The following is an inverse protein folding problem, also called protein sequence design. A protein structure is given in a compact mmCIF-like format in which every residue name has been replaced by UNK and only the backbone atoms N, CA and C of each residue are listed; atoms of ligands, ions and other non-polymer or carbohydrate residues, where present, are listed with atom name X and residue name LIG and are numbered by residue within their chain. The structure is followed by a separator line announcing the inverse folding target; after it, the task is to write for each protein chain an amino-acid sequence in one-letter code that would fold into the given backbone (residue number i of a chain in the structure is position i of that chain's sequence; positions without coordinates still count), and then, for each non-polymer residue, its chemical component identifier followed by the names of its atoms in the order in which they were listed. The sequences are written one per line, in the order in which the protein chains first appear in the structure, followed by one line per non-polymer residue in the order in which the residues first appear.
data_IF_501442608400
#
_entry.id   IF_501442608400
#
_cell.length_a   1.000
_cell.length_b   1.000
_cell.length_c   1.000
_cell.angle_alpha   90.00
_cell.angle_beta   90.00
_cell.angle_gamma   90.00
#
_symmetry.space_group_name_H-M   'P 1'
#
loop_
_entity.id
_entity.type
_entity.pdbx_description
1 polymer ?
#
# COMPACT_ATOMS: atom_id res chain seq x y z
N UNK A 1 14.50 -5.25 17.45
CA UNK A 1 15.06 -4.03 17.78
C UNK A 1 13.48 -2.64 17.19
N UNK A 2 12.76 -3.01 16.45
CA UNK A 2 11.30 -2.58 16.14
C UNK A 2 10.50 -2.39 17.56
N UNK A 3 10.21 -3.51 17.99
CA UNK A 3 9.47 -3.27 19.14
C UNK A 3 10.00 -2.54 19.95
N UNK A 4 11.47 -2.56 20.56
CA UNK A 4 12.02 -1.78 21.33
C UNK A 4 12.03 -0.35 21.82
N UNK A 5 11.43 0.30 20.10
CA UNK A 5 10.65 1.73 20.12
C UNK A 5 10.18 2.51 21.45
N UNK A 6 9.11 1.90 21.98
CA UNK A 6 8.25 2.38 22.74
C UNK A 6 9.05 2.67 23.93
N UNK A 7 10.24 1.34 24.49
CA UNK A 7 11.02 1.37 25.90
C UNK A 7 12.19 2.15 25.43
N UNK A 8 12.28 2.92 24.70
CA UNK A 8 13.99 3.38 25.11
C UNK A 8 13.72 4.62 25.81
N UNK A 9 15.06 4.65 26.62
CA UNK A 9 15.19 5.83 27.30
C UNK A 9 16.38 6.61 26.36
N UNK A 10 15.90 7.80 25.91
CA UNK A 10 17.06 8.55 25.62
C UNK A 10 17.92 9.34 26.71
N UNK A 11 19.09 9.18 27.06
CA UNK A 11 19.64 9.93 28.66
C UNK A 11 20.28 11.26 28.08
N UNK A 12 19.43 12.38 27.75
CA UNK A 12 19.77 13.76 27.29
C UNK A 12 20.10 13.67 25.81
N UNK A 13 20.69 14.54 25.44
CA UNK A 13 20.92 14.92 24.18
C UNK A 13 21.89 13.66 23.42
N UNK A 14 22.32 12.56 24.06
CA UNK A 14 23.16 11.52 23.68
C UNK A 14 22.18 10.11 23.14
N UNK A 15 22.78 9.25 22.47
CA UNK A 15 22.28 8.20 21.82
C UNK A 15 21.87 7.13 22.50
N UNK A 16 20.96 6.56 21.85
CA UNK A 16 20.21 5.53 22.60
C UNK A 16 21.26 4.68 23.19
N UNK A 17 20.52 3.46 24.18
CA UNK A 17 21.64 2.91 24.96
C UNK A 17 21.14 1.41 23.75
N UNK A 18 22.23 0.93 23.25
CA UNK A 18 22.17 -0.23 22.87
C UNK A 18 23.86 -1.01 22.51
N UNK A 19 23.23 -2.24 22.50
CA UNK A 19 24.87 -3.65 22.41
C UNK A 19 25.46 -2.85 21.25
N UNK A 20 26.51 -3.12 21.05
CA UNK A 20 27.47 -3.01 19.79
C UNK A 20 26.67 -3.96 18.38
N UNK A 21 26.12 -5.31 18.83
CA UNK A 21 24.70 -6.21 17.81
C UNK A 21 24.13 -5.63 16.99
N UNK A 22 23.31 -4.60 18.42
CA UNK A 22 22.21 -3.89 18.34
C UNK A 22 22.24 -2.64 17.32
N UNK A 23 23.16 -1.93 17.76
CA UNK A 23 23.78 -0.85 17.09
C UNK A 23 24.41 -1.56 15.38
N UNK A 24 24.70 -2.21 15.01
CA UNK A 24 25.32 -2.90 13.87
C UNK A 24 23.89 -3.58 12.95
N UNK A 25 23.09 -3.95 13.59
CA UNK A 25 21.69 -3.80 12.88
C UNK A 25 21.24 -2.94 12.69
N UNK A 26 20.72 -2.04 13.74
CA UNK A 26 19.86 -0.96 13.40
C UNK A 26 20.49 0.33 12.31
N UNK A 27 21.96 -0.04 12.12
CA UNK A 27 22.59 1.13 11.13
C UNK A 27 22.39 0.49 9.44
N UNK A 28 21.94 -0.72 9.38
CA UNK A 28 21.79 -1.83 8.12
C UNK A 28 20.13 -1.01 7.85
N UNK A 29 19.09 -0.55 8.77
CA UNK A 29 17.48 -0.13 8.45
C UNK A 29 17.60 1.53 7.84
N UNK A 30 16.46 1.98 6.97
CA UNK A 30 16.38 2.95 6.87
C UNK A 30 15.04 3.20 6.97
N UNK A 31 14.36 4.81 7.63
CA UNK A 31 13.69 4.80 7.75
C UNK A 31 12.51 5.61 6.97
N UNK A 32 11.07 5.25 6.80
CA UNK A 32 10.15 6.23 6.08
C UNK A 32 8.82 6.32 6.89
N UNK A 33 8.85 7.97 7.26
CA UNK A 33 7.41 8.09 7.86
C UNK A 33 6.31 8.32 7.25
N UNK A 34 5.26 7.58 7.33
CA UNK A 34 4.13 8.07 7.22
C UNK A 34 3.35 8.12 8.21
N UNK A 35 2.60 9.19 8.30
CA UNK A 35 1.50 9.79 9.61
C UNK A 35 0.92 10.80 9.74
N UNK A 36 0.01 10.90 10.32
CA UNK A 36 -0.93 12.34 9.81
C UNK A 36 -0.55 13.35 11.00
N UNK A 37 0.83 13.28 11.40
CA UNK A 37 1.56 14.27 12.18
C UNK A 37 2.13 15.65 11.51
N UNK A 38 2.47 16.84 11.69
CA UNK A 38 3.04 17.88 11.22
C UNK A 38 4.62 17.57 12.02
N UNK A 39 5.42 16.77 11.49
CA UNK A 39 6.73 16.67 11.91
C UNK A 39 7.75 17.97 10.89
N UNK A 40 8.89 18.24 11.85
CA UNK A 40 9.54 19.43 11.13
C UNK A 40 10.59 18.80 10.61
N UNK A 41 10.73 17.75 10.41
CA UNK A 41 11.87 16.68 9.74
C UNK A 41 11.60 15.01 9.59
N UNK A 42 11.72 14.67 8.78
CA UNK A 42 10.87 13.11 8.60
C UNK A 42 12.21 12.58 8.87
N UNK A 43 12.32 11.00 9.86
CA UNK A 43 12.97 10.48 10.28
C UNK A 43 13.69 9.88 9.40
N UNK A 44 14.89 9.36 8.81
CA UNK A 44 15.76 8.61 8.06
C UNK A 44 16.64 7.66 8.67
N UNK A 45 16.64 7.69 10.23
CA UNK A 45 17.30 6.87 10.58
C UNK A 45 16.46 6.09 11.63
N UNK A 46 17.06 5.11 12.67
CA UNK A 46 16.86 4.42 13.78
C UNK A 46 16.37 5.35 14.97
N UNK A 47 17.47 5.84 15.30
CA UNK A 47 17.69 6.80 16.11
C UNK A 47 16.80 8.44 15.93
N UNK A 48 16.66 8.65 14.71
CA UNK A 48 15.42 9.83 14.24
C UNK A 48 13.91 9.18 14.68
N UNK A 49 13.66 8.28 14.15
CA UNK A 49 12.27 7.51 14.36
C UNK A 49 11.93 7.54 16.15
N UNK A 50 13.30 6.94 16.81
CA UNK A 50 12.94 6.74 18.23
C UNK A 50 12.59 8.08 19.18
N UNK A 51 12.95 9.11 18.33
CA UNK A 51 12.95 10.52 18.97
C UNK A 51 11.61 11.40 18.61
N UNK A 52 11.43 10.87 17.16
CA UNK A 52 9.89 11.34 16.78
C UNK A 52 8.72 10.73 16.95
N UNK A 53 8.99 9.60 17.67
CA UNK A 53 8.00 8.86 18.22
C UNK A 53 7.59 8.90 19.66
N UNK A 54 8.39 9.38 20.70
CA UNK A 54 8.60 10.32 21.70
C UNK A 54 7.51 11.66 21.65
N UNK A 55 7.88 12.07 20.59
CA UNK A 55 7.57 13.31 20.32
C UNK A 55 5.72 13.71 20.18
N UNK A 56 5.38 12.28 18.96
CA UNK A 56 4.39 12.29 18.74
C UNK A 56 2.75 12.51 19.57
N UNK A 57 3.20 12.34 21.00
CA UNK A 57 1.97 12.40 21.65
C UNK A 57 1.22 14.24 22.09
N UNK A 58 3.27 14.97 22.31
CA UNK A 58 3.00 16.21 22.28
C UNK A 58 2.40 16.89 21.16
N UNK A 59 2.67 16.52 19.74
CA UNK A 59 2.55 17.02 18.56
C UNK A 59 0.67 16.97 18.45
N UNK A 60 0.17 16.06 19.32
CA UNK A 60 -1.39 16.37 19.02
C UNK A 60 -1.95 17.49 19.23
N UNK A 61 -0.90 18.57 20.31
CA UNK A 61 -1.41 19.76 20.83
C UNK A 61 -2.56 19.81 22.45
N UNK A 62 -2.56 20.54 23.14
CA UNK A 62 -2.64 20.65 24.61
C UNK A 62 -3.98 20.23 24.54
N UNK A 63 -4.40 20.49 23.81
CA UNK A 63 -6.52 19.98 23.60
C UNK A 63 -6.18 19.23 22.55
N UNK A 64 -5.19 18.83 22.11
CA UNK A 64 -6.18 17.75 20.62
C UNK A 64 -5.97 18.50 19.88
N UNK A 65 -5.90 19.45 19.64
CA UNK A 65 -6.21 20.68 18.56
C UNK A 65 -5.73 20.17 17.02
N UNK A 66 -4.61 19.40 16.91
CA UNK A 66 -3.78 18.67 15.93
C UNK A 66 -4.39 17.45 15.46
N UNK A 67 -5.36 16.89 16.28
CA UNK A 67 -6.07 15.46 15.65
C UNK A 67 -6.67 15.47 14.32
N UNK A 68 -6.61 14.24 13.25
CA UNK A 68 -7.44 14.10 12.28
C UNK A 68 -8.80 13.14 12.95
N UNK A 69 -9.54 12.89 12.27
CA UNK A 69 -11.14 12.09 11.83
C UNK A 69 -10.36 10.23 11.66
N UNK A 70 -10.20 9.92 12.58
CA UNK A 70 -9.81 8.11 12.09
C UNK A 70 -11.15 7.44 11.85
N UNK A 71 -12.05 7.44 11.89
CA UNK A 71 -13.39 7.16 11.67
C UNK A 71 -14.51 7.66 11.82
N UNK A 72 -15.45 7.69 10.36
CA UNK A 72 -16.86 8.53 10.54
C UNK A 72 -17.52 7.61 10.67
N UNK A 73 -18.49 8.51 10.54
CA UNK A 73 -20.08 7.55 10.42
C UNK A 73 -20.72 8.01 9.58
N UNK A 74 -21.34 7.40 8.33
CA UNK A 74 -22.05 8.12 7.55
C UNK A 74 -23.63 8.03 7.76
N UNK A 75 -24.71 8.71 7.42
CA UNK A 75 -26.32 8.31 7.93
C UNK A 75 -26.59 8.63 5.87
N UNK A 76 -27.05 7.43 5.77
CA UNK A 76 -27.53 7.11 4.32
C UNK A 76 -28.36 8.43 4.05
N UNK A 77 -28.58 8.95 2.74
CA UNK A 77 -28.66 10.03 1.99
C UNK A 77 -30.05 9.80 1.98
N UNK A 78 -30.70 9.22 1.17
CA UNK A 78 -32.19 8.20 0.96
C UNK A 78 -32.85 7.61 2.16
N UNK A 79 -32.67 7.99 3.33
CA UNK A 79 -33.29 8.46 4.20
C UNK A 79 -33.78 9.65 4.65
N UNK A 80 -32.80 10.66 4.53
CA UNK A 80 -33.70 12.29 4.63
C UNK A 80 -34.05 12.49 2.83
N UNK A 81 -33.82 12.56 1.81
CA UNK A 81 -34.11 12.82 0.49
C UNK A 81 -34.44 11.05 0.04
N UNK A 82 -35.72 11.07 -0.60
CA UNK A 82 -36.19 9.93 -1.59
C UNK A 82 -35.89 10.50 -2.94
N UNK A 83 -35.16 11.36 -3.46
CA UNK A 83 -34.46 11.43 -4.76
C UNK A 83 -33.08 11.15 -4.75
N UNK A 84 -32.44 10.75 -3.39
CA UNK A 84 -30.75 10.72 -3.51
C UNK A 84 -30.65 9.16 -3.62
N UNK A 85 -29.24 8.81 -4.35
CA UNK A 85 -29.36 7.69 -5.27
C UNK A 85 -28.79 6.76 -3.80
N UNK A 86 -29.49 5.56 -3.71
CA UNK A 86 -29.29 4.02 -3.11
C UNK A 86 -28.44 3.42 -3.11
N UNK A 87 -26.99 3.33 -2.02
CA UNK A 87 -26.39 1.89 -2.31
C UNK A 87 -27.57 0.85 -2.23
N UNK A 88 -27.39 -0.05 -3.34
CA UNK A 88 -28.28 -1.05 -3.50
C UNK A 88 -27.69 -2.83 -3.06
N UNK A 89 -26.64 -2.82 -3.27
CA UNK A 89 -26.09 -3.69 -3.53
C UNK A 89 -24.16 -3.75 -2.64
N UNK A 90 -24.36 -4.49 -1.86
CA UNK A 90 -22.86 -4.82 -1.61
C UNK A 90 -22.15 -5.77 -2.57
N UNK A 91 -21.01 -5.66 -2.60
CA UNK A 91 -19.91 -6.97 -3.12
C UNK A 91 -19.84 -8.21 -2.81
N UNK A 92 -19.94 -9.21 -2.79
CA UNK A 92 -19.79 -10.27 -2.53
C UNK A 92 -18.45 -10.77 -2.13
N UNK A 93 -17.99 -11.34 -0.49
CA UNK A 93 -16.74 -11.46 0.15
C UNK A 93 -16.34 -12.37 -0.62
N UNK A 94 -16.62 -13.54 -1.95
CA UNK A 94 -15.49 -14.10 -2.72
C UNK A 94 -15.02 -13.32 -3.28
N UNK A 95 -15.95 -12.23 -4.41
CA UNK A 95 -15.59 -11.43 -5.28
C UNK A 95 -14.75 -10.46 -4.76
N UNK A 96 -14.30 -9.96 -3.25
CA UNK A 96 -13.81 -8.92 -2.44
C UNK A 96 -12.10 -10.01 -2.92
N UNK A 97 -12.20 -11.01 -1.78
CA UNK A 97 -11.13 -11.99 -2.10
C UNK A 97 -10.21 -12.48 -3.28
N UNK A 98 -11.33 -12.30 -4.13
CA UNK A 98 -10.72 -12.36 -5.92
C UNK A 98 -9.74 -12.12 -6.15
N UNK A 99 -10.48 -10.59 -5.74
CA UNK A 99 -9.73 -9.08 -6.49
C UNK A 99 -8.57 -8.45 -5.79
N UNK A 100 -8.43 -9.08 -4.47
CA UNK A 100 -6.95 -8.91 -3.44
C UNK A 100 -6.36 -9.91 -4.53
N UNK A 101 -6.20 -11.54 -4.64
CA UNK A 101 -5.74 -12.08 -4.67
C UNK A 101 -5.22 -12.15 -5.99
N UNK A 102 -5.92 -11.10 -7.04
CA UNK A 102 -5.38 -10.68 -8.32
C UNK A 102 -4.15 -9.92 -8.36
N UNK A 103 -4.69 -8.26 -7.21
CA UNK A 103 -4.01 -7.65 -7.54
C UNK A 103 -2.79 -7.79 -6.32
N UNK A 104 -2.81 -8.72 -5.82
CA UNK A 104 -1.55 -8.71 -5.06
C UNK A 104 -0.76 -9.47 -5.73
N UNK A 105 -1.16 -10.76 -6.77
CA UNK A 105 -0.22 -11.55 -7.56
C UNK A 105 0.70 -10.70 -8.40
N UNK A 106 -0.12 -9.55 -9.35
CA UNK A 106 0.11 -8.77 -10.21
C UNK A 106 1.63 -7.62 -9.62
N UNK A 107 1.39 -7.47 -8.15
CA UNK A 107 2.39 -6.68 -7.21
C UNK A 107 3.27 -7.25 -6.97
N UNK A 108 3.58 -8.64 -6.80
CA UNK A 108 4.30 -9.68 -6.62
C UNK A 108 5.28 -9.96 -7.82
N UNK A 109 5.09 -9.81 -8.97
CA UNK A 109 5.60 -10.16 -10.17
C UNK A 109 6.20 -8.55 -10.46
N UNK A 110 5.64 -7.66 -9.99
CA UNK A 110 6.35 -6.37 -9.92
C UNK A 110 7.39 -6.30 -9.00
N UNK A 111 7.34 -6.60 -7.76
CA UNK A 111 8.24 -6.50 -6.75
C UNK A 111 9.70 -7.37 -7.11
N UNK A 112 9.18 -8.54 -8.06
CA UNK A 112 10.31 -9.64 -8.44
C UNK A 112 11.12 -9.19 -9.52
N UNK A 113 10.45 -8.16 -10.64
CA UNK A 113 10.83 -7.89 -11.82
C UNK A 113 12.14 -6.64 -11.29
N UNK A 114 11.35 -5.77 -10.29
CA UNK A 114 11.88 -4.78 -9.71
C UNK A 114 13.69 -5.47 -8.79
N UNK A 115 13.29 -5.84 -8.30
CA UNK A 115 14.54 -7.23 -7.24
C UNK A 115 15.39 -7.40 -8.17
N UNK A 116 14.80 -8.46 -9.57
CA UNK A 116 16.15 -8.89 -10.26
C UNK A 116 16.57 -7.86 -11.53
N UNK A 117 16.03 -6.72 -11.92
CA UNK A 117 16.49 -5.18 -12.40
C UNK A 117 17.83 -4.48 -11.30
N UNK A 118 17.41 -4.87 -10.19
CA UNK A 118 18.53 -3.99 -9.51
C UNK A 118 19.86 -5.18 -9.06
N UNK A 119 19.67 -6.29 -9.28
CA UNK A 119 20.71 -7.55 -9.18
C UNK A 119 22.00 -7.15 -9.96
N UNK A 120 23.33 -7.42 -9.57
CA UNK A 120 24.67 -7.05 -9.96
C UNK A 120 24.81 -7.57 -11.38
N UNK A 121 24.27 -9.19 -12.19
CA UNK A 121 24.54 -9.68 -12.94
C UNK A 121 24.02 -8.54 -14.14
N UNK A 122 22.66 -8.05 -14.14
CA UNK A 122 22.01 -6.97 -15.23
C UNK A 122 23.01 -5.93 -15.48
N UNK A 123 23.77 -5.72 -14.41
CA UNK A 123 25.13 -4.58 -14.87
C UNK A 123 25.81 -5.09 -16.38
N UNK A 124 25.85 -6.19 -16.71
CA UNK A 124 26.98 -7.25 -17.40
C UNK A 124 25.88 -7.36 -18.65
N UNK A 125 24.98 -7.51 -18.72
CA UNK A 125 23.86 -7.89 -19.60
C UNK A 125 22.65 -6.98 -19.91
N UNK A 126 22.94 -5.91 -20.58
CA UNK A 126 22.37 -4.89 -20.62
C UNK A 126 20.92 -5.41 -21.81
N UNK A 127 20.95 -5.94 -22.26
CA UNK A 127 20.21 -6.35 -23.10
C UNK A 127 19.16 -7.00 -22.61
N UNK A 128 19.33 -7.80 -21.33
CA UNK A 128 17.94 -8.43 -20.70
C UNK A 128 17.38 -7.84 -19.64
N UNK A 129 18.61 -6.85 -19.04
CA UNK A 129 17.73 -5.62 -18.72
C UNK A 129 17.15 -4.52 -19.27
N UNK A 130 17.15 -4.42 -20.44
CA UNK A 130 16.13 -3.77 -20.97
C UNK A 130 14.91 -4.60 -21.64
N UNK A 131 14.73 -5.81 -21.52
CA UNK A 131 13.68 -6.57 -21.77
C UNK A 131 13.12 -6.55 -20.35
N UNK A 132 13.70 -6.98 -19.38
CA UNK A 132 12.93 -6.73 -17.83
C UNK A 132 12.72 -5.44 -17.47
N UNK A 133 13.01 -4.51 -18.01
CA UNK A 133 12.32 -2.90 -18.13
C UNK A 133 11.03 -2.93 -18.74
N UNK A 134 10.96 -3.39 -20.24
CA UNK A 134 10.27 -3.76 -20.67
C UNK A 134 9.22 -4.15 -19.84
N UNK A 135 9.30 -5.23 -19.61
CA UNK A 135 8.40 -6.05 -18.76
C UNK A 135 7.37 -5.08 -18.28
N UNK A 136 8.57 -4.76 -16.65
CA UNK A 136 7.90 -3.85 -16.10
C UNK A 136 7.34 -2.86 -16.54
N UNK A 137 7.22 -1.75 -17.23
CA UNK A 137 6.41 -1.02 -17.82
C UNK A 137 5.32 -1.70 -18.48
N UNK A 138 5.21 -2.51 -19.13
CA UNK A 138 3.99 -3.44 -19.61
C UNK A 138 2.71 -4.12 -18.33
N UNK A 139 3.53 -4.59 -17.60
CA UNK A 139 2.75 -4.85 -16.28
C UNK A 139 2.29 -3.76 -15.53
N UNK A 140 2.84 -2.44 -15.17
CA UNK A 140 2.47 -1.51 -14.84
C UNK A 140 1.14 -0.81 -15.80
N UNK A 141 1.70 -0.50 -16.78
CA UNK A 141 0.28 -0.62 -17.71
C UNK A 141 -0.61 -1.14 -18.03
N UNK A 142 -0.49 -2.23 -17.18
CA UNK A 142 -1.66 -3.35 -17.96
C UNK A 142 -2.46 -3.09 -16.06
N UNK A 143 -1.59 -2.74 -14.62
CA UNK A 143 -2.48 -2.78 -13.37
C UNK A 143 -2.70 -1.48 -13.62
N UNK A 144 -2.42 -0.49 -14.04
CA UNK A 144 -3.34 1.08 -14.54
C UNK A 144 -4.32 0.95 -15.13
N UNK A 145 -4.49 0.04 -16.56
CA UNK A 145 -5.96 0.02 -17.13
C UNK A 145 -6.91 -1.05 -16.22
N UNK A 146 -6.70 -1.89 -15.61
CA UNK A 146 -7.31 -2.67 -14.32
C UNK A 146 -7.73 -1.97 -13.33
N UNK A 147 -7.01 -0.62 -12.65
CA UNK A 147 -7.52 -0.12 -11.61
C UNK A 147 -8.77 0.80 -12.52
N UNK A 148 -8.19 1.40 -13.64
CA UNK A 148 -9.24 2.16 -14.39
C UNK A 148 -10.76 1.58 -14.52
N UNK A 149 -10.82 0.26 -15.17
CA UNK A 149 -11.55 -0.84 -15.23
C UNK A 149 -12.42 -0.97 -13.79
N UNK A 150 -11.72 -1.26 -12.57
CA UNK A 150 -12.39 -1.38 -11.72
C UNK A 150 -12.95 -0.25 -11.27
N UNK A 151 -12.12 1.04 -11.04
CA UNK A 151 -12.84 2.31 -10.59
C UNK A 151 -14.13 3.17 -11.43
N UNK A 152 -14.02 2.76 -12.57
CA UNK A 152 -15.53 2.75 -13.70
C UNK A 152 -16.65 1.39 -13.18
N UNK A 153 -16.19 0.56 -12.99
CA UNK A 153 -17.93 -0.50 -12.55
C UNK A 153 -17.96 -0.73 -10.73
N UNK A 154 -17.03 -0.51 -9.82
CA UNK A 154 -17.00 -0.34 -8.75
C UNK A 154 -18.87 0.22 -8.16
N UNK A 155 -18.35 1.60 -8.76
CA UNK A 155 -19.65 2.74 -8.69
C UNK A 155 -21.26 2.18 -9.08
N UNK A 156 -20.82 2.01 -10.48
CA UNK A 156 -21.94 0.92 -11.15
C UNK A 156 -22.90 -0.38 -10.42
N UNK A 157 -21.92 -0.92 -10.20
CA UNK A 157 -22.23 -2.48 -8.69
C UNK A 157 -23.10 -2.44 -7.74
N UNK A 158 -22.38 -1.31 -7.21
CA UNK A 158 -22.86 -0.30 -5.74
C UNK A 158 -24.20 0.38 -5.64
N UNK A 159 -24.58 0.78 -7.05
CA UNK A 159 -25.78 1.93 -6.69
C UNK A 159 -26.87 1.11 -8.33
N UNK A 160 -27.92 1.15 -8.26
CA UNK A 160 -29.03 1.14 -8.74
C UNK A 160 -28.97 0.80 -10.60
N UNK A 161 -27.91 0.56 -11.16
CA UNK A 161 -27.47 0.50 -12.46
C UNK A 161 -27.95 -0.33 -12.81
N UNK A 162 -28.55 -1.46 -12.20
CA UNK A 162 -28.52 -2.81 -13.23
C UNK A 162 -27.23 -3.35 -13.44
N UNK A 163 -26.33 -3.03 -13.67
CA UNK A 163 -24.88 -3.39 -13.37
C UNK A 163 -24.58 -4.80 -12.65
N UNK A 164 -24.13 -5.89 -12.79
CA UNK A 164 -24.00 -7.13 -12.15
C UNK A 164 -22.10 -7.29 -11.48
N UNK A 165 -22.24 -8.30 -10.73
CA UNK A 165 -20.63 -8.50 -10.02
C UNK A 165 -19.79 -9.19 -11.16
N UNK A 166 -20.73 -9.85 -12.19
CA UNK A 166 -20.09 -10.20 -13.22
C UNK A 166 -19.50 -9.75 -14.08
N UNK A 167 -19.70 -8.49 -14.24
CA UNK A 167 -18.45 -7.91 -14.84
C UNK A 167 -17.31 -7.46 -14.39
N UNK A 168 -17.23 -7.63 -12.98
CA UNK A 168 -15.91 -7.51 -12.40
C UNK A 168 -15.28 -8.50 -12.05
N UNK A 169 -15.81 -9.69 -11.92
CA UNK A 169 -15.72 -10.85 -12.12
C UNK A 169 -15.10 -11.55 -13.48
N UNK A 170 -15.12 -11.39 -14.61
CA UNK A 170 -14.93 -11.11 -16.13
C UNK A 170 -13.58 -10.81 -16.29
N UNK A 171 -13.67 -9.18 -15.31
CA UNK A 171 -12.49 -8.85 -15.71
C UNK A 171 -11.40 -9.14 -15.23
N UNK A 172 -11.28 -9.65 -13.89
CA UNK A 172 -10.52 -10.39 -13.06
C UNK A 172 -10.55 -11.54 -13.86
N UNK A 173 -11.27 -12.59 -14.71
CA UNK A 173 -11.39 -13.45 -15.29
C UNK A 173 -9.79 -13.30 -16.57
N UNK A 174 -10.56 -12.12 -17.07
CA UNK A 174 -9.45 -11.81 -18.12
C UNK A 174 -7.89 -12.09 -17.45
N UNK A 175 -7.59 -11.33 -16.77
CA UNK A 175 -6.72 -11.26 -15.69
C UNK A 175 -5.64 -12.61 -16.22
N UNK A 176 -6.40 -14.18 -15.31
CA UNK A 176 -6.12 -15.17 -15.56
C UNK A 176 -6.00 -15.84 -16.92
N UNK A 177 -6.86 -15.00 -18.28
CA UNK A 177 -6.60 -15.61 -19.00
C UNK A 177 -5.17 -14.49 -19.83
N UNK A 178 -5.08 -13.61 -19.32
CA UNK A 178 -3.81 -12.97 -19.82
C UNK A 178 -2.35 -13.96 -20.08
N UNK A 179 -1.19 -13.35 -20.65
CA UNK A 179 0.09 -13.43 -20.60
C UNK A 179 0.33 -12.92 -18.54
N UNK A 180 -0.07 -12.18 -17.90
CA UNK A 180 0.44 -11.96 -16.98
C UNK A 180 -0.23 -12.39 -16.05
N UNK A 181 -0.73 -13.60 -16.30
CA UNK A 181 -1.33 -15.00 -14.97
C UNK A 181 0.01 -15.31 -14.55
N UNK A 182 -0.01 -15.78 -13.20
CA UNK A 182 1.53 -16.15 -12.83
C UNK A 182 1.43 -17.57 -12.73
N UNK A 183 0.19 -18.38 -12.71
CA UNK A 183 0.70 -19.85 -13.39
C UNK A 183 1.72 -19.63 -14.75
N UNK A 184 1.19 -19.20 -15.44
CA UNK A 184 1.77 -19.04 -16.49
C UNK A 184 3.39 -17.94 -17.08
N UNK A 185 3.28 -17.51 -15.87
CA UNK A 185 5.00 -16.97 -15.73
C UNK A 185 6.28 -17.64 -14.44
N UNK A 186 5.32 -18.52 -13.67
CA UNK A 186 5.92 -19.69 -13.19
C UNK A 186 6.34 -21.00 -13.91
N UNK A 187 5.38 -21.01 -15.20
CA UNK A 187 5.86 -22.48 -15.51
C UNK A 187 6.89 -22.41 -16.14
#
# INVERSE_FOLDING_TARGET
MINKIPGFKIEGEAKLNMSDNEKNFVDKLNCKFYGDFRVSENPSTFDEAVRIYRQLPSLLGEKNENVVPKKVWLYPLNLLDNKAMRFVREISSKLIDYSISVVENLHSMEVEASDLSKSTIFAYFNHMNEHLSDFGARLSEFQRDLKEKIALYLPKIRGSTGVEESVLFNLFKQVDASPFNKSKLES
#
